data_IF_335933135511
#
_entry.id   IF_335933135511
#
_cell.length_a   1.000
_cell.length_b   1.000
_cell.length_c   1.000
_cell.angle_alpha   90.00
_cell.angle_beta   90.00
_cell.angle_gamma   90.00
#
_symmetry.space_group_name_H-M   'P 1'
#
loop_
_entity.id
_entity.type
_entity.pdbx_description
1 polymer ?
#
# COMPACT_ATOMS: atom_id res chain seq x y z
N UNK A 1 -24.07 4.28 0.35
CA UNK A 1 -25.72 5.19 0.25
C UNK A 1 -26.10 4.84 -0.93
N UNK A 2 -25.52 6.04 -1.96
CA UNK A 2 -26.62 5.94 -3.18
C UNK A 2 -27.38 4.88 -3.92
N UNK A 3 -26.35 3.67 -4.07
CA UNK A 3 -26.25 2.36 -4.52
C UNK A 3 -27.65 1.72 -3.61
N UNK A 4 -26.98 1.38 -2.42
CA UNK A 4 -27.76 0.66 -1.19
C UNK A 4 -29.57 1.31 -1.41
N UNK A 5 -29.49 2.60 -1.17
CA UNK A 5 -30.92 3.01 -1.84
C UNK A 5 -32.13 2.54 -3.05
N UNK A 6 -31.06 2.92 -4.02
CA UNK A 6 -31.10 2.42 -5.25
C UNK A 6 -31.79 0.91 -5.60
N UNK A 7 -31.11 -0.07 -4.73
CA UNK A 7 -31.13 -1.76 -4.17
C UNK A 7 -32.38 -1.82 -3.71
N UNK A 8 -32.02 -1.11 -2.84
CA UNK A 8 -33.52 -1.51 -1.57
C UNK A 8 -34.60 -0.95 -2.32
N UNK A 9 -34.94 0.31 -2.92
CA UNK A 9 -36.19 0.54 -3.83
C UNK A 9 -36.45 -0.22 -5.28
N UNK A 10 -35.54 -0.74 -5.56
CA UNK A 10 -35.50 -1.95 -6.38
C UNK A 10 -35.98 -3.23 -6.02
N UNK A 11 -36.03 -3.40 -4.61
CA UNK A 11 -36.32 -5.02 -4.10
C UNK A 11 -37.54 -4.28 -2.97
N UNK A 12 -38.20 -3.30 -3.14
CA UNK A 12 -39.69 -3.47 -2.69
C UNK A 12 -40.40 -2.82 -3.62
N UNK A 13 -40.26 -2.71 -4.91
CA UNK A 13 -40.67 -2.22 -6.34
C UNK A 13 -40.96 -3.70 -6.76
N UNK A 14 -40.19 -5.42 -6.97
CA UNK A 14 -40.76 -6.19 -6.98
C UNK A 14 -41.54 -7.18 -6.03
N UNK A 15 -41.91 -5.82 -4.58
CA UNK A 15 -42.42 -6.48 -3.59
C UNK A 15 -41.83 -7.70 -2.36
N UNK A 16 -40.58 -7.42 -2.27
CA UNK A 16 -39.82 -8.25 -1.28
C UNK A 16 -40.24 -7.10 -0.29
N UNK A 17 -40.60 -8.25 0.96
CA UNK A 17 -41.08 -7.85 2.32
C UNK A 17 -39.68 -6.75 2.92
N UNK A 18 -40.15 -5.61 3.12
CA UNK A 18 -39.21 -4.57 3.87
C UNK A 18 -37.48 -5.41 4.77
N UNK A 19 -38.51 -6.26 5.59
CA UNK A 19 -37.16 -7.05 6.50
C UNK A 19 -36.60 -7.66 5.75
N UNK A 20 -36.40 -8.32 3.91
CA UNK A 20 -36.15 -9.05 3.72
C UNK A 20 -34.77 -8.08 2.80
N UNK A 21 -35.57 -7.19 2.46
CA UNK A 21 -34.96 -6.73 1.83
C UNK A 21 -33.28 -5.73 2.57
N UNK A 22 -34.06 -5.17 3.64
CA UNK A 22 -32.93 -4.54 4.69
C UNK A 22 -31.96 -5.65 4.77
N UNK A 23 -32.15 -6.88 4.88
CA UNK A 23 -31.76 -8.23 5.16
C UNK A 23 -30.36 -8.58 4.30
N UNK A 24 -30.74 -8.36 2.90
CA UNK A 24 -30.17 -8.44 1.75
C UNK A 24 -29.23 -7.17 1.52
N UNK A 25 -29.45 -6.10 2.09
CA UNK A 25 -28.18 -4.98 1.88
C UNK A 25 -27.19 -5.06 2.81
N UNK A 26 -27.92 -5.19 4.22
CA UNK A 26 -26.78 -5.51 5.42
C UNK A 26 -26.13 -7.04 5.07
N UNK A 27 -26.29 -7.84 4.61
CA UNK A 27 -25.19 -8.80 4.25
C UNK A 27 -24.54 -8.10 2.90
N UNK A 28 -24.73 -7.76 2.04
CA UNK A 28 -23.71 -7.67 0.68
C UNK A 28 -22.81 -6.10 1.29
N UNK A 29 -23.20 -5.42 2.14
CA UNK A 29 -22.70 -4.35 2.86
C UNK A 29 -21.42 -5.37 3.91
N UNK A 30 -22.03 -6.23 4.06
CA UNK A 30 -20.72 -6.85 5.19
C UNK A 30 -20.09 -7.64 4.24
N UNK A 31 -20.64 -8.01 3.38
CA UNK A 31 -19.73 -8.99 2.48
C UNK A 31 -18.47 -8.03 1.08
N UNK A 32 -19.14 -7.33 0.68
CA UNK A 32 -18.21 -6.29 0.23
C UNK A 32 -17.30 -5.32 1.21
N UNK A 33 -17.48 -4.80 3.04
CA UNK A 33 -16.74 -4.32 3.39
C UNK A 33 -15.48 -5.68 4.03
N UNK A 34 -15.79 -6.86 3.69
CA UNK A 34 -15.09 -8.02 4.23
C UNK A 34 -14.12 -8.30 2.68
N UNK A 35 -14.61 -8.16 1.67
CA UNK A 35 -13.83 -8.57 0.53
C UNK A 35 -12.81 -7.41 0.13
N UNK A 36 -13.50 -6.41 0.25
CA UNK A 36 -12.70 -5.02 -1.04
C UNK A 36 -11.01 -4.42 0.56
N UNK A 37 -10.08 -4.32 -0.25
CA UNK A 37 -8.89 -3.77 0.36
C UNK A 37 -9.65 -2.73 0.42
N UNK A 38 -9.89 -2.12 1.59
CA UNK A 38 -9.95 -1.02 2.56
C UNK A 38 -9.24 0.01 1.89
N UNK A 39 -9.52 1.69 1.96
CA UNK A 39 -8.60 2.93 1.90
C UNK A 39 -7.58 2.66 3.30
N UNK A 40 -7.57 1.96 4.23
CA UNK A 40 -6.53 1.96 5.18
C UNK A 40 -6.07 0.86 4.79
N UNK A 41 -6.11 -0.16 4.15
CA UNK A 41 -4.76 -1.07 3.72
C UNK A 41 -4.09 -0.66 3.04
N UNK A 42 -4.48 0.15 1.84
CA UNK A 42 -3.93 1.10 0.81
C UNK A 42 -2.59 2.06 1.89
N UNK A 43 -3.61 2.67 2.64
CA UNK A 43 -2.28 3.68 3.15
C UNK A 43 -1.57 3.03 4.20
N UNK A 44 -1.83 1.66 5.24
CA UNK A 44 -0.47 1.08 5.50
C UNK A 44 0.60 0.61 4.42
N UNK A 45 -0.17 -0.56 3.26
CA UNK A 45 0.70 -0.27 2.33
C UNK A 45 1.66 0.47 1.97
N UNK A 46 1.06 1.79 1.64
CA UNK A 46 1.67 2.90 0.91
C UNK A 46 3.10 3.76 1.86
N UNK A 47 2.46 3.32 3.50
CA UNK A 47 3.15 3.43 4.72
C UNK A 47 4.74 2.59 4.67
N UNK A 48 4.14 1.51 4.79
CA UNK A 48 5.62 0.23 4.29
C UNK A 48 6.19 0.68 3.36
N UNK A 49 5.24 0.66 2.30
CA UNK A 49 6.40 0.77 0.80
C UNK A 49 7.45 2.02 1.27
N UNK A 50 7.01 3.22 1.80
CA UNK A 50 7.79 4.55 1.87
C UNK A 50 8.89 4.11 2.92
N UNK A 51 8.75 3.19 3.91
CA UNK A 51 9.47 2.96 5.24
C UNK A 51 10.79 2.14 4.52
N UNK A 52 10.48 1.10 3.37
CA UNK A 52 11.15 0.45 2.92
C UNK A 52 12.05 1.01 1.71
N UNK A 53 11.80 1.90 1.06
CA UNK A 53 12.21 2.96 0.07
C UNK A 53 13.54 3.75 0.87
N UNK A 54 12.74 4.37 1.58
CA UNK A 54 13.59 4.83 2.68
C UNK A 54 14.64 4.44 3.45
N UNK A 55 14.82 2.85 3.61
CA UNK A 55 15.94 2.29 4.39
C UNK A 55 16.66 1.65 3.03
N UNK A 56 16.46 1.30 1.76
CA UNK A 56 16.85 1.36 0.48
C UNK A 56 17.85 2.05 0.40
N UNK A 57 17.07 3.64 0.70
CA UNK A 57 17.73 4.89 -0.16
C UNK A 57 19.24 4.97 0.71
N UNK A 58 19.40 5.13 2.32
CA UNK A 58 20.26 4.91 3.20
C UNK A 58 21.23 3.85 3.36
N UNK A 59 20.79 2.12 3.12
CA UNK A 59 21.91 1.17 2.48
C UNK A 59 22.64 1.45 1.59
N UNK A 60 22.41 2.13 0.27
CA UNK A 60 22.85 2.66 -0.93
C UNK A 60 23.64 3.89 -0.59
N UNK A 61 23.70 4.47 0.27
CA UNK A 61 24.06 5.93 0.24
C UNK A 61 25.14 5.16 0.98
N UNK A 62 25.08 4.66 2.18
CA UNK A 62 26.35 3.97 2.90
C UNK A 62 26.95 2.89 1.81
N UNK A 63 26.53 2.02 0.98
CA UNK A 63 27.66 1.44 0.23
C UNK A 63 28.39 2.40 -0.41
N UNK A 64 27.60 3.49 -1.05
CA UNK A 64 28.59 3.87 -1.89
C UNK A 64 29.68 4.95 -1.50
N UNK A 65 29.10 5.45 -0.09
CA UNK A 65 30.10 5.95 0.90
C UNK A 65 31.40 5.72 0.98
N UNK A 66 31.36 3.95 1.43
CA UNK A 66 32.17 2.56 1.60
C UNK A 66 33.03 2.66 0.27
N UNK A 67 32.39 2.67 -1.08
CA UNK A 67 32.76 2.08 -1.89
C UNK A 67 33.70 3.17 -2.73
N UNK A 68 33.30 4.79 -2.45
CA UNK A 68 34.43 5.71 -2.99
C UNK A 68 35.49 5.80 -2.15
N UNK A 69 35.52 5.70 -0.33
CA UNK A 69 36.32 6.08 0.38
C UNK A 69 37.76 4.61 -0.17
N UNK A 70 37.10 3.36 -0.45
CA UNK A 70 37.83 2.44 -0.78
C UNK A 70 38.78 2.62 -2.01
N UNK A 71 37.49 3.29 -3.33
CA UNK A 71 38.28 3.51 -4.56
C UNK A 71 39.42 4.47 -4.43
N UNK A 72 39.26 5.63 -3.50
CA UNK A 72 39.79 6.52 -3.58
C UNK A 72 41.13 6.25 -2.78
N UNK A 73 41.04 5.01 -1.85
CA UNK A 73 42.40 4.71 -0.81
C UNK A 73 43.14 4.12 -1.59
N UNK A 74 42.78 3.45 -2.49
CA UNK A 74 43.45 2.45 -3.42
C UNK A 74 44.64 3.21 -4.64
N UNK A 75 43.52 4.50 -4.90
CA UNK A 75 44.39 4.89 -6.06
C UNK A 75 45.29 5.54 -5.55
N UNK A 76 45.47 6.48 -4.36
CA UNK A 76 46.30 6.88 -3.28
C UNK A 76 47.49 5.99 -2.97
N UNK A 77 47.35 4.80 -2.30
CA UNK A 77 48.54 4.10 -2.44
C UNK A 77 48.99 3.32 -3.57
N UNK A 78 48.15 3.60 -4.72
CA UNK A 78 49.23 3.30 -5.82
C UNK A 78 49.78 4.04 -6.60
N UNK A 79 48.87 5.47 -6.01
CA UNK A 79 50.16 6.54 -6.39
C UNK A 79 51.58 6.89 -6.10
N UNK A 80 51.80 6.51 -4.53
CA UNK A 80 52.44 6.44 -3.77
C UNK A 80 53.39 5.15 -3.67
N UNK A 81 53.27 4.09 -4.85
CA UNK A 81 54.26 3.16 -4.90
C UNK A 81 54.86 3.37 -6.20
N UNK A 82 54.40 4.35 -7.10
CA UNK A 82 54.54 4.76 -8.17
C UNK A 82 55.57 5.96 -8.48
N UNK A 83 55.63 6.12 -7.24
CA UNK A 83 56.24 7.84 -7.35
C UNK A 83 57.52 7.02 -5.94
#
# INVERSE_FOLDING_TARGET
MKTELALYQALISINVPEQKATAVIEALETDMLSRLATKADLTALTAELKTEISQLEVKLTIRMGVMLSATTGVLIAAMKFLH
#
